data_IF_975890798391
#
_entry.id   IF_975890798391
#
_cell.length_a   1.000
_cell.length_b   1.000
_cell.length_c   1.000
_cell.angle_alpha   90.00
_cell.angle_beta   90.00
_cell.angle_gamma   90.00
#
_symmetry.space_group_name_H-M   'P 1'
#
loop_
_entity.id
_entity.type
_entity.pdbx_description
1 polymer ?
#
# COMPACT_ATOMS: atom_id res chain seq x y z
N UNK A 1 29.30 25.31 -16.95
CA UNK A 1 29.55 24.26 -15.71
C UNK A 1 27.84 23.48 -16.02
N UNK A 2 27.30 23.01 -17.05
CA UNK A 2 26.11 22.66 -16.73
C UNK A 2 25.67 20.80 -16.65
N UNK A 3 26.66 20.15 -16.56
CA UNK A 3 26.69 18.61 -16.71
C UNK A 3 26.22 18.02 -15.52
N UNK A 4 26.71 18.70 -14.23
CA UNK A 4 26.51 18.94 -13.06
C UNK A 4 24.74 18.33 -12.16
N UNK A 5 24.20 19.91 -13.24
CA UNK A 5 22.76 19.94 -12.60
C UNK A 5 21.96 19.44 -13.63
N UNK A 6 21.82 18.84 -14.84
CA UNK A 6 21.31 18.35 -15.47
C UNK A 6 21.33 16.47 -14.94
N UNK A 7 22.39 16.04 -14.14
CA UNK A 7 22.19 14.68 -13.70
C UNK A 7 21.63 14.92 -12.02
N UNK A 8 21.58 16.04 -11.54
CA UNK A 8 21.10 16.00 -9.97
C UNK A 8 19.32 16.29 -10.43
N UNK A 9 19.07 16.97 -11.62
CA UNK A 9 17.53 17.37 -11.94
C UNK A 9 17.02 16.42 -12.45
N UNK A 10 18.32 15.52 -13.25
CA UNK A 10 17.25 13.88 -13.65
C UNK A 10 16.96 12.85 -12.33
N UNK A 11 18.38 12.84 -11.38
CA UNK A 11 17.82 11.77 -10.31
C UNK A 11 16.50 12.24 -9.57
N UNK A 12 16.66 13.73 -9.17
CA UNK A 12 15.50 14.04 -8.70
C UNK A 12 14.13 13.70 -9.12
N UNK A 13 13.85 13.57 -10.17
CA UNK A 13 12.89 13.48 -10.68
C UNK A 13 12.13 11.88 -10.67
N UNK A 14 13.75 11.05 -10.67
CA UNK A 14 13.06 9.58 -10.85
C UNK A 14 12.67 9.28 -9.28
N UNK A 15 13.59 9.82 -8.48
CA UNK A 15 13.28 9.81 -6.84
C UNK A 15 12.06 9.97 -6.87
N UNK A 16 11.25 10.97 -6.74
CA UNK A 16 10.06 11.79 -6.96
C UNK A 16 8.73 10.90 -7.72
N UNK A 17 9.61 10.07 -8.81
CA UNK A 17 8.54 9.29 -9.67
C UNK A 17 7.87 7.72 -8.69
N UNK A 18 9.37 7.14 -8.35
CA UNK A 18 9.24 6.33 -7.47
C UNK A 18 8.62 6.14 -6.34
N UNK A 19 8.52 7.70 -5.38
CA UNK A 19 7.62 7.56 -4.30
C UNK A 19 6.38 7.89 -4.16
N UNK A 20 5.84 8.41 -5.33
CA UNK A 20 4.54 9.17 -5.80
C UNK A 20 3.76 7.69 -6.43
N UNK A 21 4.49 6.95 -6.93
CA UNK A 21 3.17 6.12 -7.43
C UNK A 21 2.94 5.32 -6.66
N UNK A 22 2.88 4.88 -5.14
CA UNK A 22 2.89 4.12 -4.21
C UNK A 22 2.02 5.03 -2.92
N UNK A 23 1.77 6.42 -3.00
CA UNK A 23 1.17 7.17 -2.04
C UNK A 23 0.05 8.03 -2.61
N UNK A 24 -1.13 7.60 -2.10
CA UNK A 24 -2.62 8.05 -2.38
C UNK A 24 -2.26 9.65 -1.99
N UNK A 25 -3.28 10.51 -3.31
CA UNK A 25 -3.14 12.11 -3.46
C UNK A 25 -3.66 12.52 -1.73
N UNK A 26 -4.45 11.56 -1.66
CA UNK A 26 -5.36 11.93 0.22
C UNK A 26 -5.12 10.72 1.08
N UNK A 27 -5.08 11.01 2.23
CA UNK A 27 -5.14 9.74 3.14
C UNK A 27 -6.16 10.63 4.15
N UNK A 28 -6.56 9.07 4.68
CA UNK A 28 -7.98 9.67 5.60
C UNK A 28 -7.59 8.58 6.96
N UNK A 29 -6.55 8.85 8.11
CA UNK A 29 -6.28 8.00 9.24
C UNK A 29 -7.29 8.41 10.42
N UNK A 30 -7.10 7.65 10.99
CA UNK A 30 -7.55 8.22 12.82
C UNK A 30 -7.10 8.77 13.72
N UNK A 31 -7.37 9.97 14.48
CA UNK A 31 -6.59 10.95 15.43
C UNK A 31 -6.72 10.26 16.17
N UNK A 32 -7.20 9.58 16.87
CA UNK A 32 -6.94 9.16 18.46
C UNK A 32 -7.26 7.43 18.68
N UNK A 33 -7.63 6.33 17.55
CA UNK A 33 -7.81 5.23 17.71
C UNK A 33 -6.57 4.79 16.23
N UNK A 34 -6.39 3.25 16.10
CA UNK A 34 -5.53 2.89 15.70
C UNK A 34 -6.99 2.36 14.31
N UNK A 35 -8.01 2.34 14.36
CA UNK A 35 -8.60 2.44 13.25
C UNK A 35 -10.21 3.19 13.49
N UNK A 36 -10.68 2.93 12.83
CA UNK A 36 -12.42 4.12 12.70
C UNK A 36 -13.19 3.38 12.21
N UNK A 37 -14.30 4.02 12.30
CA UNK A 37 -15.97 2.71 12.19
C UNK A 37 -15.95 3.18 10.54
N UNK A 38 -16.02 1.88 9.62
CA UNK A 38 -16.69 2.57 8.09
C UNK A 38 -17.70 3.69 8.35
N UNK A 39 -18.54 3.50 9.25
CA UNK A 39 -20.09 4.75 9.57
C UNK A 39 -19.50 5.84 9.80
N UNK A 40 -18.02 6.42 10.08
CA UNK A 40 -17.73 7.53 10.32
C UNK A 40 -17.26 8.42 8.32
N UNK A 41 -17.09 7.44 7.72
CA UNK A 41 -17.58 7.86 6.67
C UNK A 41 -18.26 8.19 5.52
N UNK A 42 -18.83 8.88 5.02
CA UNK A 42 -19.77 8.89 3.87
C UNK A 42 -18.98 8.61 2.49
N UNK A 43 -18.83 6.92 2.37
CA UNK A 43 -18.26 6.66 1.40
C UNK A 43 -19.35 6.43 0.15
N UNK A 44 -20.30 6.79 0.16
CA UNK A 44 -21.13 7.51 -0.89
C UNK A 44 -21.41 8.63 -1.06
N UNK A 45 -20.90 9.47 -0.68
CA UNK A 45 -20.69 10.96 -1.28
C UNK A 45 -19.24 10.90 -1.56
N UNK A 46 -18.21 9.89 -1.24
CA UNK A 46 -16.92 10.09 -2.02
C UNK A 46 -17.28 9.56 -3.48
N UNK A 47 -18.09 8.87 -3.70
CA UNK A 47 -17.85 7.90 -5.03
C UNK A 47 -18.59 9.06 -5.94
N UNK A 48 -19.64 9.65 -5.29
CA UNK A 48 -19.88 10.89 -6.22
C UNK A 48 -19.53 12.07 -7.05
N UNK A 49 -18.02 12.48 -6.06
CA UNK A 49 -17.47 12.98 -6.94
C UNK A 49 -16.65 12.89 -7.90
N UNK A 50 -16.86 13.47 -8.98
CA UNK A 50 -16.20 13.30 -9.87
C UNK A 50 -14.45 13.01 -10.94
N UNK A 51 -14.21 14.20 -9.68
CA UNK A 51 -12.60 14.27 -9.67
C UNK A 51 -11.66 12.88 -8.29
N UNK A 52 -12.84 12.42 -7.89
CA UNK A 52 -12.22 11.46 -7.73
C UNK A 52 -12.02 9.61 -8.08
N UNK A 53 -11.23 9.69 -9.11
CA UNK A 53 -10.59 8.36 -9.69
C UNK A 53 -11.00 6.75 -8.85
N UNK A 54 -10.62 6.66 -7.51
CA UNK A 54 -10.29 5.99 -6.77
C UNK A 54 -10.61 6.03 -5.37
N UNK A 55 -11.59 5.42 -4.46
CA UNK A 55 -11.31 5.33 -3.12
C UNK A 55 -10.92 4.15 -2.94
N UNK A 56 -9.85 3.63 -1.56
CA UNK A 56 -9.54 2.29 -1.60
C UNK A 56 -9.25 2.55 0.05
N UNK A 57 -9.73 1.45 0.81
CA UNK A 57 -9.21 1.23 2.18
C UNK A 57 -8.08 0.47 2.12
N UNK A 58 -7.19 0.88 3.58
CA UNK A 58 -6.15 0.27 3.57
C UNK A 58 -6.15 -0.03 4.82
N UNK A 59 -5.40 -1.00 6.24
CA UNK A 59 -5.32 -1.06 7.24
C UNK A 59 -3.78 -1.52 7.24
N UNK A 60 -3.22 -0.92 7.84
CA UNK A 60 -1.67 -1.04 8.33
C UNK A 60 -1.09 -1.72 9.85
N UNK A 61 -0.75 -2.31 9.79
CA UNK A 61 0.10 -2.89 10.92
C UNK A 61 1.61 -3.69 11.32
N UNK A 62 2.04 -3.45 12.55
CA UNK A 62 3.26 -3.66 12.79
C UNK A 62 3.16 -5.23 13.16
N UNK A 63 4.27 -5.89 11.98
CA UNK A 63 4.28 -7.68 11.97
C UNK A 63 5.73 -7.55 12.38
N UNK A 64 5.95 -9.05 13.55
CA UNK A 64 6.98 -9.98 13.35
C UNK A 64 6.74 -10.86 12.74
N UNK A 65 7.75 -10.97 11.45
CA UNK A 65 8.24 -11.74 10.55
C UNK A 65 9.21 -12.32 11.37
N UNK A 66 9.08 -13.96 11.08
CA UNK A 66 10.08 -15.13 11.27
C UNK A 66 10.24 -15.95 10.29
N UNK A 67 11.59 -15.91 10.24
CA UNK A 67 12.24 -17.05 8.62
C UNK A 67 13.06 -17.68 9.71
N UNK A 68 12.89 -19.23 9.74
CA UNK A 68 14.41 -19.76 10.54
C UNK A 68 14.63 -19.30 11.89
N UNK A 69 15.59 -18.58 11.96
CA UNK A 69 16.28 -18.09 13.56
C UNK A 69 16.22 -16.59 13.04
N UNK A 70 15.83 -15.99 12.16
CA UNK A 70 15.88 -14.43 11.91
C UNK A 70 14.28 -13.89 12.13
N UNK A 71 14.34 -12.68 13.10
CA UNK A 71 13.15 -12.50 13.06
C UNK A 71 13.41 -10.56 12.52
N UNK A 72 12.42 -9.97 12.09
CA UNK A 72 12.29 -9.12 11.26
C UNK A 72 10.75 -8.40 11.55
N UNK A 73 11.37 -7.23 12.16
CA UNK A 73 10.05 -6.30 12.26
C UNK A 73 9.38 -5.96 10.86
N UNK A 74 7.97 -5.79 10.67
CA UNK A 74 7.49 -5.53 8.73
C UNK A 74 6.25 -4.97 9.11
N UNK A 75 6.06 -3.74 8.20
CA UNK A 75 4.96 -3.17 7.75
C UNK A 75 4.00 -4.50 7.18
N UNK A 76 2.45 -4.50 7.68
CA UNK A 76 2.33 -4.86 6.78
C UNK A 76 0.23 -4.52 6.53
N UNK A 77 0.29 -4.04 5.22
CA UNK A 77 -0.98 -3.48 4.59
C UNK A 77 -1.57 -4.61 4.37
N UNK A 78 -2.79 -4.32 4.67
CA UNK A 78 -4.17 -5.00 4.55
C UNK A 78 -4.65 -4.18 3.47
N UNK A 79 -5.01 -4.31 2.24
CA UNK A 79 -5.51 -3.74 1.07
C UNK A 79 -6.95 -4.28 0.37
N UNK A 80 -7.74 -3.53 -0.34
CA UNK A 80 -8.54 -3.82 -0.76
C UNK A 80 -8.31 -3.82 -2.51
N UNK A 81 -8.94 -4.42 -3.41
CA UNK A 81 -8.61 -4.94 -4.54
C UNK A 81 -8.26 -4.03 -5.68
N UNK A 82 -9.08 -2.46 -5.59
CA UNK A 82 -8.89 -1.44 -6.27
C UNK A 82 -7.67 -1.02 -5.68
N UNK A 83 -7.32 -1.03 -4.90
CA UNK A 83 -5.73 -0.15 -4.35
C UNK A 83 -4.36 -0.76 -5.02
N UNK A 84 -4.76 -2.16 -5.58
CA UNK A 84 -3.48 -2.70 -6.47
C UNK A 84 -3.56 -2.54 -7.96
N UNK A 85 -4.98 -2.02 -8.38
CA UNK A 85 -5.30 -1.01 -9.93
C UNK A 85 -4.94 0.28 -9.45
N UNK A 86 -4.80 0.80 -8.51
CA UNK A 86 -4.71 2.22 -8.53
C UNK A 86 -2.81 2.73 -8.48
N UNK A 87 -1.85 1.69 -8.10
CA UNK A 87 -0.48 1.77 -7.75
C UNK A 87 0.31 0.75 -8.77
N UNK A 88 -0.55 0.64 -9.76
CA UNK A 88 -0.38 -0.64 -10.48
C UNK A 88 0.98 -1.62 -10.26
N UNK A 89 0.52 -2.50 -9.26
CA UNK A 89 1.16 -2.65 -8.97
C UNK A 89 2.07 -4.26 -9.19
N UNK A 90 1.21 -4.61 -10.41
CA UNK A 90 2.07 -5.24 -11.59
C UNK A 90 3.34 -5.11 -12.17
N UNK A 91 3.91 -3.28 -12.41
CA UNK A 91 4.89 -3.46 -12.92
C UNK A 91 5.97 -3.05 -12.40
N UNK A 92 5.58 -2.82 -10.44
CA UNK A 92 6.61 -2.98 -9.68
C UNK A 92 7.09 -4.07 -8.73
N UNK A 93 6.42 -5.09 -9.15
CA UNK A 93 6.48 -6.25 -8.79
C UNK A 93 7.79 -6.85 -9.44
N UNK A 94 9.14 -7.69 -9.00
CA UNK A 94 10.48 -7.75 -9.55
C UNK A 94 10.18 -9.09 -9.49
N UNK A 95 9.52 -9.93 -8.73
CA UNK A 95 9.42 -11.42 -8.66
C UNK A 95 7.75 -12.02 -8.41
N UNK A 96 7.54 -12.94 -8.66
CA UNK A 96 6.19 -13.49 -8.34
C UNK A 96 4.80 -13.33 -8.74
N UNK A 97 3.61 -13.34 -8.38
CA UNK A 97 3.09 -13.07 -9.32
C UNK A 97 1.80 -12.31 -7.92
N UNK A 98 0.95 -10.77 -8.25
CA UNK A 98 -0.20 -10.18 -7.33
C UNK A 98 -0.93 -10.89 -7.52
N UNK A 99 -1.93 -11.29 -5.64
CA UNK A 99 -2.77 -12.19 -5.64
C UNK A 99 -3.29 -11.68 -4.25
N UNK A 100 -4.61 -11.21 -4.10
CA UNK A 100 -4.85 -10.73 -2.64
C UNK A 100 -6.25 -12.56 -2.17
N UNK A 101 -5.48 -13.08 -3.31
CA UNK A 101 -7.19 -14.59 -2.60
C UNK A 101 -6.68 -15.57 -3.38
N UNK A 102 -5.82 -16.34 -3.02
CA UNK A 102 -4.91 -18.11 -3.42
C UNK A 102 -6.19 -18.80 -3.08
N UNK A 103 -6.94 -19.63 -4.56
CA UNK A 103 -7.25 -20.50 -4.05
C UNK A 103 -7.52 -21.76 -3.40
N UNK A 104 -6.73 -21.57 -2.49
CA UNK A 104 -5.92 -22.85 -1.87
C UNK A 104 -6.13 -22.67 -0.53
N UNK A 105 -7.24 -22.86 0.14
CA UNK A 105 -7.53 -22.47 1.09
C UNK A 105 -7.06 -23.70 2.61
N UNK A 106 -4.99 -23.32 2.18
CA UNK A 106 -3.90 -24.16 3.21
C UNK A 106 -4.19 -23.02 4.36
N UNK A 107 -4.90 -23.06 5.24
CA UNK A 107 -4.46 -22.39 7.01
C UNK A 107 -3.32 -22.37 6.77
N UNK A 108 -2.40 -21.51 6.78
CA UNK A 108 -1.09 -20.83 7.24
C UNK A 108 -1.23 -21.10 8.74
N UNK A 109 -1.77 -21.32 9.67
CA UNK A 109 -1.87 -21.06 11.24
C UNK A 109 -2.44 -22.04 11.76
N UNK A 110 -1.01 -22.73 12.12
CA UNK A 110 -1.31 -23.89 12.82
C UNK A 110 -0.19 -23.73 14.18
N UNK A 111 -0.36 -22.60 14.90
CA UNK A 111 0.10 -22.46 15.82
C UNK A 111 -0.57 -22.95 17.15
N UNK A 112 -0.24 -24.16 17.60
CA UNK A 112 -0.71 -24.83 18.88
C UNK A 112 0.57 -24.30 20.12
N UNK A 113 -0.65 -23.84 20.79
CA UNK A 113 0.20 -23.89 22.42
C UNK A 113 0.51 -24.93 22.69
#
# INVERSE_FOLDING_TARGET
>A
MVIVLSAFNGIEKMIETIYSEFDSDITIVATKRKTFDEREINWKGLQKIVEIKTVSKAIEEIVVLRHEKKWVNATLIGVEKNYLESIQFDKHLWAGTAFLKKRNGRKFWNHRC
#
